data_IF_030189211340
#
_entry.id   IF_030189211340
#
_cell.length_a   1.000
_cell.length_b   1.000
_cell.length_c   1.000
_cell.angle_alpha   90.00
_cell.angle_beta   90.00
_cell.angle_gamma   90.00
#
_symmetry.space_group_name_H-M   'P 1'
#
loop_
_entity.id
_entity.type
_entity.pdbx_description
1 polymer ?
#
# COMPACT_ATOMS: atom_id res chain seq x y z
N UNK A 1 -8.01 -80.40 32.70
CA UNK A 1 -7.67 -79.16 33.79
C UNK A 1 -7.41 -78.09 33.03
N UNK A 2 -7.95 -76.84 33.65
CA UNK A 2 -8.51 -75.47 33.15
C UNK A 2 -7.29 -74.68 33.01
N UNK A 3 -7.31 -74.38 31.77
CA UNK A 3 -6.66 -73.12 30.95
C UNK A 3 -7.27 -71.25 31.07
N UNK A 4 -6.93 -70.87 31.80
CA UNK A 4 -7.99 -69.47 31.78
C UNK A 4 -7.25 -68.74 30.42
N UNK A 5 -7.49 -68.13 29.71
CA UNK A 5 -7.14 -67.49 28.45
C UNK A 5 -7.67 -65.78 29.05
N UNK A 6 -6.32 -65.26 29.05
CA UNK A 6 -6.69 -63.38 29.47
C UNK A 6 -6.51 -62.77 28.09
N UNK A 7 -7.75 -62.29 27.90
CA UNK A 7 -8.28 -61.56 26.82
C UNK A 7 -7.29 -59.94 26.89
N UNK A 8 -6.73 -59.29 26.31
CA UNK A 8 -5.70 -58.08 26.89
C UNK A 8 -6.61 -57.43 25.60
N UNK A 9 -7.14 -56.30 26.24
CA UNK A 9 -8.11 -55.61 25.47
C UNK A 9 -7.15 -54.37 25.03
N UNK A 10 -6.61 -53.85 23.66
CA UNK A 10 -5.52 -53.21 23.77
C UNK A 10 -6.78 -51.93 23.25
N UNK A 11 -6.73 -50.82 24.03
CA UNK A 11 -7.62 -49.45 24.08
C UNK A 11 -6.17 -48.49 23.54
N UNK A 12 -6.79 -48.49 21.89
CA UNK A 12 -6.20 -47.17 20.93
C UNK A 12 -6.81 -46.37 21.19
N UNK A 13 -5.77 -45.27 21.96
CA UNK A 13 -6.38 -43.83 22.43
C UNK A 13 -5.79 -43.36 20.96
N UNK A 14 -6.96 -42.66 20.05
CA UNK A 14 -7.24 -42.05 19.18
C UNK A 14 -6.51 -40.46 19.90
N UNK A 15 -5.79 -40.23 19.44
CA UNK A 15 -5.51 -38.67 19.42
C UNK A 15 -6.07 -37.97 18.45
N UNK A 16 -7.07 -37.64 17.72
CA UNK A 16 -7.33 -36.30 17.47
C UNK A 16 -6.68 -35.47 17.34
N UNK A 17 -5.77 -34.68 16.58
CA UNK A 17 -5.06 -33.57 16.23
C UNK A 17 -6.06 -32.68 16.12
N UNK A 18 -6.35 -31.63 16.83
CA UNK A 18 -7.08 -30.81 16.12
C UNK A 18 -6.74 -30.25 15.57
N UNK A 19 -5.91 -29.55 14.36
CA UNK A 19 -5.82 -28.30 13.51
C UNK A 19 -6.65 -27.23 13.83
N UNK A 20 -5.98 -26.68 14.60
CA UNK A 20 -6.88 -25.40 15.28
C UNK A 20 -6.27 -24.61 14.36
N UNK A 21 -7.58 -24.07 13.18
CA UNK A 21 -7.38 -23.08 12.53
C UNK A 21 -6.19 -22.05 13.19
N UNK A 22 -5.20 -21.20 13.31
CA UNK A 22 -4.68 -20.60 13.89
C UNK A 22 -5.51 -19.27 13.29
N UNK A 23 -5.97 -17.99 13.57
CA UNK A 23 -7.01 -16.82 13.75
C UNK A 23 -5.92 -16.35 12.69
N UNK A 24 -6.75 -16.22 10.92
CA UNK A 24 -5.89 -15.19 10.03
C UNK A 24 -5.44 -14.16 10.71
N UNK A 25 -3.88 -13.84 10.87
CA UNK A 25 -3.90 -12.35 11.81
C UNK A 25 -4.77 -10.89 10.93
N UNK A 26 -5.39 -10.18 11.71
CA UNK A 26 -5.81 -9.20 10.66
C UNK A 26 -4.95 -7.88 10.92
N UNK A 27 -4.71 -7.37 10.15
CA UNK A 27 -4.35 -5.66 9.82
C UNK A 27 -4.58 -4.92 11.05
N UNK A 28 -3.30 -4.80 11.83
CA UNK A 28 -3.02 -3.95 12.80
C UNK A 28 -1.83 -3.40 12.14
N UNK A 29 -1.95 -1.38 13.21
CA UNK A 29 -0.18 -0.41 13.49
C UNK A 29 0.31 -1.36 13.63
N UNK A 30 1.44 -1.19 12.76
CA UNK A 30 2.70 -1.55 12.92
C UNK A 30 3.24 -3.18 12.17
N UNK A 31 2.24 -3.81 11.26
CA UNK A 31 1.78 -4.83 10.86
C UNK A 31 2.85 -4.81 9.31
N UNK A 32 3.13 -5.28 9.00
CA UNK A 32 4.11 -5.49 7.43
C UNK A 32 3.00 -6.15 6.82
N UNK A 33 2.37 -5.70 5.61
CA UNK A 33 1.32 -6.00 4.88
C UNK A 33 1.92 -5.81 3.29
N UNK A 34 1.37 -7.38 2.66
CA UNK A 34 1.72 -7.07 1.11
C UNK A 34 0.31 -7.28 0.78
N UNK A 35 0.19 -6.45 -0.50
CA UNK A 35 -1.28 -6.09 -1.08
C UNK A 35 -0.77 -6.27 -2.58
N UNK A 36 -1.70 -7.26 -3.08
CA UNK A 36 -1.89 -6.98 -4.54
C UNK A 36 -3.21 -6.14 -4.93
N UNK A 37 -3.07 -4.68 -6.04
CA UNK A 37 -4.35 -3.82 -5.97
C UNK A 37 -3.65 -3.54 -7.49
N UNK A 38 -5.13 -2.58 -7.75
CA UNK A 38 -5.67 -2.13 -9.17
C UNK A 38 -6.30 -0.87 -8.93
N UNK A 39 -5.63 0.21 -8.94
CA UNK A 39 -5.95 1.88 -9.05
C UNK A 39 -6.39 2.30 -10.05
N UNK A 40 -8.08 3.11 -10.20
CA UNK A 40 -8.63 3.27 -11.64
C UNK A 40 -9.02 4.63 -10.68
N UNK A 41 -9.23 5.78 -11.78
CA UNK A 41 -10.22 7.05 -11.56
C UNK A 41 -11.07 6.72 -11.16
N UNK A 42 -12.16 7.57 -11.08
CA UNK A 42 -13.73 7.90 -10.99
C UNK A 42 -14.71 7.65 -12.59
N UNK A 43 -14.04 6.78 -13.48
CA UNK A 43 -14.58 7.01 -14.66
C UNK A 43 -14.11 5.58 -14.85
N UNK A 44 -13.55 4.74 -14.02
CA UNK A 44 -13.12 3.23 -14.04
C UNK A 44 -12.11 2.59 -14.78
N UNK A 45 -10.96 4.14 -15.61
CA UNK A 45 -9.62 3.52 -16.02
C UNK A 45 -8.70 3.36 -15.32
N UNK A 46 -8.10 2.34 -15.48
CA UNK A 46 -6.75 2.00 -14.90
C UNK A 46 -5.80 3.04 -14.60
N UNK A 47 -5.40 3.71 -13.45
CA UNK A 47 -3.58 4.52 -13.58
C UNK A 47 -2.67 3.80 -13.08
N UNK A 48 -2.71 2.66 -12.55
CA UNK A 48 -1.85 1.77 -11.74
C UNK A 48 -2.52 0.47 -11.46
N UNK A 49 -1.40 -0.21 -11.47
CA UNK A 49 -1.62 -1.88 -11.13
C UNK A 49 -0.67 -2.63 -10.58
N UNK A 50 0.13 -3.47 -9.64
CA UNK A 50 1.09 -4.37 -9.27
C UNK A 50 0.56 -5.87 -9.74
N UNK A 51 -1.24 -6.24 -10.60
CA UNK A 51 -1.06 -7.37 -10.91
C UNK A 51 -0.44 -7.81 -11.66
N UNK A 52 0.11 -9.09 -11.59
CA UNK A 52 0.80 -10.10 -12.28
C UNK A 52 2.76 -9.81 -11.58
N UNK A 53 3.10 -8.53 -11.04
CA UNK A 53 3.92 -8.33 -10.60
C UNK A 53 4.22 -8.40 -8.59
N UNK A 54 5.53 -7.99 -8.30
CA UNK A 54 5.51 -8.48 -6.68
C UNK A 54 4.75 -7.60 -6.31
N UNK A 55 3.56 -8.01 -5.14
CA UNK A 55 3.22 -7.61 -4.05
C UNK A 55 3.26 -6.14 -3.69
N UNK A 56 2.67 -5.16 -3.28
CA UNK A 56 3.07 -4.15 -2.58
C UNK A 56 3.55 -4.42 -0.76
N UNK A 57 4.17 -3.64 -0.48
CA UNK A 57 4.97 -4.27 0.66
C UNK A 57 4.73 -3.04 1.84
N UNK A 58 3.78 -3.01 2.75
CA UNK A 58 4.04 -1.33 3.46
C UNK A 58 4.01 -1.89 4.90
N UNK A 59 4.25 -0.73 5.57
CA UNK A 59 3.66 -0.83 6.96
C UNK A 59 2.78 -0.27 7.48
N UNK A 60 1.50 -0.62 7.99
CA UNK A 60 0.51 -0.16 8.33
C UNK A 60 1.01 1.00 9.43
N UNK A 61 0.47 2.22 9.24
CA UNK A 61 0.20 3.42 10.14
C UNK A 61 2.04 3.92 9.85
N UNK A 62 2.54 3.41 9.11
CA UNK A 62 3.95 3.80 8.69
C UNK A 62 3.96 5.31 7.74
N UNK A 63 2.75 6.03 7.52
CA UNK A 63 2.58 6.93 6.14
C UNK A 63 3.15 6.44 4.84
N UNK A 64 3.38 5.26 4.56
CA UNK A 64 4.07 4.73 3.54
C UNK A 64 3.12 4.64 2.15
N UNK A 65 1.70 4.62 2.40
CA UNK A 65 0.89 4.97 1.62
C UNK A 65 -0.59 5.85 2.12
N UNK A 66 -1.04 6.30 1.06
CA UNK A 66 -2.39 7.11 1.26
C UNK A 66 -3.24 7.31 2.58
N UNK A 67 -3.38 8.14 3.29
CA UNK A 67 -4.30 8.06 4.74
C UNK A 67 -5.49 6.74 4.30
N UNK A 68 -6.58 7.35 3.42
CA UNK A 68 -7.26 6.69 2.97
C UNK A 68 -7.27 5.26 2.90
N UNK A 69 -6.48 4.89 2.01
CA UNK A 69 -6.53 3.52 2.31
C UNK A 69 -5.61 2.90 3.09
N UNK A 70 -4.51 3.33 3.91
CA UNK A 70 -4.05 2.77 5.16
C UNK A 70 -5.59 2.76 6.36
N UNK A 71 -6.30 3.68 6.50
CA UNK A 71 -7.67 3.40 7.51
C UNK A 71 -8.12 2.21 7.07
N UNK A 72 -8.64 2.29 5.86
CA UNK A 72 -9.47 1.04 4.98
C UNK A 72 -8.91 -0.19 5.24
N UNK A 73 -7.74 -0.65 5.35
CA UNK A 73 -7.29 -1.77 5.25
C UNK A 73 -7.16 -2.42 6.67
N UNK A 74 -7.34 -1.46 7.99
CA UNK A 74 -7.18 -1.87 9.25
C UNK A 74 -8.05 -2.96 9.08
N UNK A 75 -7.66 -3.90 9.93
CA UNK A 75 -8.93 -5.59 10.37
C UNK A 75 -9.14 -6.13 9.35
N UNK A 76 -8.87 -5.97 8.25
CA UNK A 76 -8.52 -6.89 6.85
C UNK A 76 -7.74 -8.17 7.50
N UNK A 77 -8.24 -9.55 6.96
CA UNK A 77 -7.91 -10.39 7.06
C UNK A 77 -6.74 -10.99 5.64
N UNK A 78 -5.52 -11.80 5.83
CA UNK A 78 -5.13 -12.88 4.66
C UNK A 78 -5.78 -13.52 3.37
N UNK A 79 -6.15 -13.10 2.29
CA UNK A 79 -6.95 -13.25 1.29
C UNK A 79 -8.12 -12.40 1.27
N UNK A 80 -8.54 -11.41 1.88
CA UNK A 80 -9.86 -10.61 1.52
C UNK A 80 -9.40 -9.45 0.78
N UNK A 81 -10.29 -9.10 -0.14
CA UNK A 81 -10.56 -8.41 -0.74
C UNK A 81 -11.76 -6.86 -1.04
N UNK A 82 -10.72 -5.84 -1.08
CA UNK A 82 -11.73 -4.70 -0.84
C UNK A 82 -11.91 -3.64 -1.80
N UNK A 83 -13.24 -3.05 -2.51
CA UNK A 83 -12.98 -2.20 -2.84
C UNK A 83 -12.81 -0.95 -2.06
N UNK A 84 -11.72 0.21 -2.23
CA UNK A 84 -11.91 1.11 -1.73
C UNK A 84 -11.96 2.54 -2.01
N UNK A 85 -12.68 3.62 -2.07
CA UNK A 85 -12.91 4.59 -2.71
C UNK A 85 -12.28 5.16 -2.09
N UNK A 86 -11.44 6.67 -2.42
CA UNK A 86 -10.57 7.22 -2.01
C UNK A 86 -10.27 8.82 -2.28
N UNK A 87 -11.26 9.85 -1.30
CA UNK A 87 -11.41 10.74 -1.94
C UNK A 87 -10.13 11.94 -1.97
N UNK A 88 -9.50 12.96 -2.53
CA UNK A 88 -8.26 13.87 -3.29
C UNK A 88 -8.21 13.96 -1.89
N UNK A 89 -8.40 14.28 -0.77
CA UNK A 89 -8.34 15.02 0.19
C UNK A 89 -7.55 13.58 1.22
N UNK A 90 -7.99 12.36 1.43
CA UNK A 90 -7.38 11.01 1.78
C UNK A 90 -6.29 10.58 0.69
N UNK A 91 -6.15 11.50 -0.11
CA UNK A 91 -5.07 11.07 -1.05
C UNK A 91 -4.39 11.21 -0.91
N UNK A 92 -4.24 12.03 -2.61
CA UNK A 92 -3.19 12.63 -3.05
C UNK A 92 -3.24 14.21 -2.80
N UNK A 93 -4.18 14.57 -2.40
CA UNK A 93 -4.31 16.20 -1.94
C UNK A 93 -5.76 16.80 -3.06
N UNK A 94 -6.08 17.67 -2.81
CA UNK A 94 -6.80 18.95 -4.13
C UNK A 94 -5.55 19.31 -5.04
N UNK A 95 -6.09 19.87 -6.46
CA UNK A 95 -4.95 20.64 -6.80
C UNK A 95 -5.33 22.19 -6.22
N UNK A 96 -3.81 22.71 -5.86
CA UNK A 96 -3.54 23.79 -5.91
C UNK A 96 -3.31 24.57 -6.96
N UNK A 97 -4.05 25.56 -7.18
CA UNK A 97 -3.95 26.40 -8.44
C UNK A 97 -2.22 27.43 -8.13
N UNK A 98 -1.93 27.72 -6.84
CA UNK A 98 -0.87 27.90 -6.61
C UNK A 98 0.17 27.23 -6.59
N UNK A 99 0.10 25.70 -6.49
CA UNK A 99 1.85 24.80 -6.60
C UNK A 99 2.44 24.66 -8.15
N UNK A 100 2.76 26.44 -8.33
CA UNK A 100 3.59 26.28 -9.47
C UNK A 100 5.11 26.70 -9.20
N UNK A 101 5.81 26.45 -10.26
CA UNK A 101 7.09 26.64 -9.96
C UNK A 101 7.74 27.13 -11.44
N UNK A 102 8.29 28.90 -11.57
CA UNK A 102 8.99 28.98 -12.71
C UNK A 102 10.71 28.92 -12.47
N UNK A 103 10.65 28.44 -13.37
CA UNK A 103 12.18 27.57 -13.45
C UNK A 103 13.14 28.11 -14.57
N UNK A 104 14.15 28.46 -14.96
CA UNK A 104 15.07 28.28 -16.01
C UNK A 104 14.98 27.12 -16.93
N UNK A 105 15.21 27.28 -18.10
CA UNK A 105 14.77 25.90 -19.22
C UNK A 105 16.25 25.69 -19.18
N UNK A 106 17.30 25.89 -18.50
CA UNK A 106 18.46 25.76 -18.44
C UNK A 106 18.36 24.64 -17.02
N UNK A 107 17.60 24.90 -16.33
CA UNK A 107 17.79 23.64 -14.99
C UNK A 107 17.18 22.56 -15.18
N UNK A 108 16.25 22.84 -16.42
CA UNK A 108 15.65 21.01 -16.54
C UNK A 108 16.26 20.39 -17.99
N UNK A 109 16.63 19.07 -17.62
CA UNK A 109 17.29 18.26 -18.99
C UNK A 109 16.77 18.43 -20.33
N UNK A 110 17.70 18.09 -21.46
CA UNK A 110 17.66 18.71 -22.91
C UNK A 110 16.56 18.16 -23.31
N UNK A 111 15.34 18.76 -23.65
CA UNK A 111 14.52 18.15 -24.32
C UNK A 111 13.24 18.35 -23.40
N UNK A 112 13.77 18.32 -22.07
CA UNK A 112 11.94 18.34 -21.28
C UNK A 112 11.30 19.32 -21.40
N UNK A 113 11.64 20.45 -22.19
CA UNK A 113 10.77 21.82 -22.09
C UNK A 113 9.82 21.45 -22.70
N UNK A 114 8.78 20.64 -23.13
CA UNK A 114 7.82 20.24 -23.52
C UNK A 114 6.65 20.46 -22.35
N UNK A 115 5.39 20.87 -22.96
CA UNK A 115 4.24 20.83 -22.59
C UNK A 115 3.45 19.70 -22.12
N UNK A 116 3.50 19.09 -21.08
CA UNK A 116 2.75 17.55 -20.72
C UNK A 116 3.99 16.92 -20.08
N UNK A 117 5.22 17.79 -20.31
CA UNK A 117 6.42 16.56 -19.65
C UNK A 117 6.52 16.37 -18.40
N UNK A 118 6.31 14.81 -17.52
CA UNK A 118 6.65 14.33 -16.38
C UNK A 118 8.28 14.62 -16.57
N UNK A 119 8.51 15.58 -14.96
CA UNK A 119 9.67 15.23 -14.14
C UNK A 119 9.75 15.16 -12.84
N UNK A 120 11.13 14.42 -12.37
CA UNK A 120 11.08 14.60 -10.99
C UNK A 120 12.29 15.71 -10.69
N UNK A 121 11.36 16.31 -9.67
CA UNK A 121 12.04 17.52 -9.09
C UNK A 121 12.25 17.18 -7.66
N UNK A 122 13.66 17.93 -7.14
CA UNK A 122 13.71 17.58 -5.69
C UNK A 122 13.17 18.59 -5.05
N UNK A 123 12.26 18.15 -4.17
CA UNK A 123 11.56 19.54 -2.99
C UNK A 123 12.63 20.06 -2.13
N UNK A 124 12.01 21.04 -1.30
CA UNK A 124 12.50 21.79 -0.38
C UNK A 124 12.80 20.45 0.54
N UNK A 125 12.38 19.78 0.94
CA UNK A 125 12.74 18.37 1.77
C UNK A 125 13.61 17.31 1.37
N UNK A 126 14.57 17.35 0.01
CA UNK A 126 15.47 16.66 -0.76
C UNK A 126 15.15 15.24 -1.13
N UNK A 127 13.33 15.22 -1.29
CA UNK A 127 13.03 13.74 -1.53
C UNK A 127 12.47 14.66 -3.36
N UNK A 128 12.46 13.62 -4.23
CA UNK A 128 12.09 13.66 -5.19
C UNK A 128 10.75 13.33 -5.41
N UNK A 129 10.03 14.76 -6.23
CA UNK A 129 8.64 15.02 -6.45
C UNK A 129 8.37 14.85 -8.13
N UNK A 130 7.00 14.18 -8.26
CA UNK A 130 6.85 14.19 -9.67
C UNK A 130 6.51 15.78 -9.70
N UNK A 131 6.65 16.40 -11.00
CA UNK A 131 6.60 17.76 -11.67
C UNK A 131 6.22 17.59 -12.41
N UNK A 132 5.19 18.39 -13.52
CA UNK A 132 4.49 18.82 -14.82
C UNK A 132 4.85 19.89 -15.43
N UNK A 133 5.16 19.41 -16.86
CA UNK A 133 5.82 20.82 -17.44
C UNK A 133 4.36 21.76 -17.95
N UNK A 134 3.83 22.90 -17.25
CA UNK A 134 2.75 22.65 -17.61
C UNK A 134 2.80 24.37 -18.67
N UNK A 135 3.82 25.46 -18.71
CA UNK A 135 4.01 26.28 -19.84
C UNK A 135 5.36 26.33 -20.40
N UNK A 136 5.91 26.81 -20.98
CA UNK A 136 6.96 26.96 -21.84
C UNK A 136 7.17 28.37 -22.41
N UNK A 137 7.89 29.43 -21.45
CA UNK A 137 7.84 30.64 -22.26
C UNK A 137 9.82 30.77 -22.90
N UNK A 138 9.96 31.83 -22.95
CA UNK A 138 11.12 32.00 -23.87
C UNK A 138 12.27 31.66 -23.07
N UNK A 139 12.05 32.10 -21.95
CA UNK A 139 13.58 31.63 -21.28
C UNK A 139 13.35 30.58 -20.10
N UNK A 140 11.97 30.69 -19.40
CA UNK A 140 11.68 30.07 -18.50
C UNK A 140 10.49 28.96 -18.53
N UNK A 141 10.58 27.84 -17.80
CA UNK A 141 9.15 26.66 -17.97
C UNK A 141 8.63 27.34 -16.59
N UNK A 142 7.18 26.61 -16.84
CA UNK A 142 6.53 26.47 -15.49
C UNK A 142 5.94 25.42 -15.11
N UNK A 143 6.55 24.74 -13.95
CA UNK A 143 5.71 23.45 -13.34
C UNK A 143 5.08 23.61 -12.70
N UNK A 144 3.62 22.19 -12.83
CA UNK A 144 2.79 22.14 -12.21
C UNK A 144 3.18 21.60 -10.95
N UNK A 145 3.46 21.86 -9.51
CA UNK A 145 4.19 20.72 -8.32
C UNK A 145 2.91 20.00 -8.34
N UNK A 146 1.73 20.00 -8.14
CA UNK A 146 0.76 18.94 -8.04
C UNK A 146 0.81 17.67 -8.23
N UNK A 147 0.90 17.04 -7.44
CA UNK A 147 0.97 15.30 -7.73
C UNK A 147 0.16 15.11 -9.18
N UNK A 148 0.55 14.31 -9.78
CA UNK A 148 -0.43 13.64 -11.25
C UNK A 148 -1.72 13.23 -10.89
N UNK A 149 -1.91 12.84 -9.77
CA UNK A 149 -3.01 12.09 -9.20
C UNK A 149 -3.77 12.82 -8.09
N UNK A 150 -3.55 14.18 -8.29
CA UNK A 150 -4.22 15.67 -6.78
C UNK A 150 -5.34 15.46 -8.03
N UNK A 151 -6.92 15.96 -6.95
CA UNK A 151 -8.18 16.02 -7.39
C UNK A 151 -8.85 15.13 -7.83
N UNK A 152 -8.45 14.30 -7.91
CA UNK A 152 -8.89 13.10 -8.61
C UNK A 152 -9.35 12.09 -7.38
N UNK A 153 -10.57 11.34 -7.60
CA UNK A 153 -11.48 10.65 -6.77
C UNK A 153 -10.72 9.09 -7.45
N UNK A 154 -9.68 7.86 -6.11
CA UNK A 154 -9.39 7.06 -6.69
C UNK A 154 -10.12 6.03 -6.35
N UNK A 155 -10.02 5.04 -6.96
CA UNK A 155 -10.66 3.92 -6.62
C UNK A 155 -9.64 2.40 -6.83
N UNK A 156 -9.65 1.93 -5.51
CA UNK A 156 -8.52 0.61 -5.24
C UNK A 156 -9.35 -0.77 -5.27
N UNK A 157 -9.13 -1.07 -6.22
CA UNK A 157 -9.24 -2.57 -5.72
C UNK A 157 -8.49 -3.62 -5.58
N UNK A 158 -8.40 -4.33 -4.45
CA UNK A 158 -7.61 -4.57 -3.49
C UNK A 158 -7.55 -6.03 -2.66
N UNK A 159 -6.59 -6.80 -3.01
CA UNK A 159 -6.30 -8.49 -2.30
C UNK A 159 -5.34 -8.32 -1.18
N UNK A 160 -4.87 -8.96 -0.48
CA UNK A 160 -4.47 -8.96 0.70
C UNK A 160 -3.68 -10.16 0.85
N UNK A 161 -2.47 -10.01 0.26
CA UNK A 161 -1.64 -11.13 0.02
C UNK A 161 -0.94 -11.89 1.80
N UNK A 162 -0.20 -11.22 2.34
CA UNK A 162 0.04 -11.23 3.23
C UNK A 162 0.22 -10.51 4.82
N UNK A 163 -0.03 -10.84 5.91
CA UNK A 163 0.55 -10.23 6.96
C UNK A 163 1.68 -10.63 8.03
N UNK A 164 2.09 -9.90 8.34
CA UNK A 164 3.48 -10.23 9.15
C UNK A 164 2.78 -8.97 10.21
N UNK A 165 2.48 -9.42 11.63
CA UNK A 165 2.12 -8.61 12.76
C UNK A 165 3.04 -7.81 13.20
N UNK A 166 2.84 -6.75 14.19
CA UNK A 166 4.11 -6.10 14.67
C UNK A 166 5.48 -6.74 15.52
N UNK A 167 6.42 -6.67 14.98
CA UNK A 167 7.73 -7.17 16.23
C UNK A 167 6.30 -7.06 17.44
N UNK A 168 6.98 -8.64 18.09
CA UNK A 168 6.55 -7.71 19.59
C UNK A 168 7.59 -7.27 20.04
N UNK A 169 7.07 -6.28 21.05
CA UNK A 169 7.87 -5.29 21.64
C UNK A 169 8.85 -6.42 22.50
N UNK A 170 10.14 -6.36 22.63
CA UNK A 170 10.82 -6.85 23.92
C UNK A 170 10.26 -7.41 24.81
N UNK A 171 9.95 -8.36 25.34
CA UNK A 171 9.29 -8.41 26.72
C UNK A 171 9.99 -7.89 28.11
N UNK A 172 9.61 -6.86 29.13
CA UNK A 172 10.48 -6.08 29.90
C UNK A 172 11.17 -7.20 30.71
N UNK A 173 12.51 -7.11 31.05
CA UNK A 173 13.55 -7.40 31.79
C UNK A 173 12.90 -8.06 32.71
N UNK A 174 12.72 -9.48 33.42
CA UNK A 174 12.81 -9.77 34.77
C UNK A 174 13.71 -8.61 35.64
N UNK A 175 12.83 -7.79 36.26
CA UNK A 175 13.82 -7.37 37.93
C UNK A 175 14.56 -8.15 38.39
#
# INVERSE_FOLDING_TARGET
MRSLGALAASLVLLVATQVGAQPKAAIEKGSTVKIDYTLKDDKGEVLDTNSGKEPLAFKQGAQQIIPGLDRALLGMKVGDTKKVVVKPEEGYGKVDPKAEAEVPKEALPEGAAVVGTRLMARGQDGNPHPVTVKVVKDKTVVLDLNHPLAGKTLVFDIKVVSIEPPAAAPAPAPK
#
